data_IF_303121534138
#
_entry.id   IF_303121534138
#
_cell.length_a   1.000
_cell.length_b   1.000
_cell.length_c   1.000
_cell.angle_alpha   90.00
_cell.angle_beta   90.00
_cell.angle_gamma   90.00
#
_symmetry.space_group_name_H-M   'P 1'
#
loop_
_entity.id
_entity.type
_entity.pdbx_description
1 polymer ?
#
# COMPACT_ATOMS: atom_id res chain seq x y z
N UNK A 1 -24.49 -22.81 11.73
CA UNK A 1 -24.55 -21.23 11.75
C UNK A 1 -23.02 -21.53 12.57
N UNK A 2 -22.14 -20.30 12.06
CA UNK A 2 -20.63 -20.32 12.62
C UNK A 2 -21.04 -20.11 14.59
N UNK A 3 -20.59 -20.83 15.28
CA UNK A 3 -20.66 -20.06 16.77
C UNK A 3 -19.64 -19.13 17.27
N UNK A 4 -19.90 -17.91 16.55
CA UNK A 4 -19.27 -16.61 16.80
C UNK A 4 -19.77 -16.11 18.39
N UNK A 5 -18.65 -15.65 19.13
CA UNK A 5 -19.22 -14.57 20.51
C UNK A 5 -20.02 -13.36 19.89
N UNK A 6 -20.47 -12.84 21.47
CA UNK A 6 -20.83 -11.46 20.65
C UNK A 6 -19.81 -10.61 19.97
N UNK A 7 -18.61 -10.47 20.13
CA UNK A 7 -17.52 -9.74 20.46
C UNK A 7 -16.81 -9.85 18.83
N UNK A 8 -16.83 -11.41 18.72
CA UNK A 8 -16.50 -11.90 17.45
C UNK A 8 -17.66 -11.78 16.21
N UNK A 9 -18.58 -11.40 16.52
CA UNK A 9 -20.17 -11.08 15.30
C UNK A 9 -20.44 -9.15 15.42
N UNK A 10 -19.68 -8.63 17.03
CA UNK A 10 -19.47 -7.49 16.87
C UNK A 10 -18.50 -6.39 15.74
N UNK A 11 -17.14 -7.28 16.06
CA UNK A 11 -16.00 -7.38 15.17
C UNK A 11 -16.17 -7.86 13.48
N UNK A 12 -16.89 -8.49 13.33
CA UNK A 12 -17.26 -8.77 11.82
C UNK A 12 -18.01 -7.99 11.28
N UNK A 13 -19.22 -7.38 11.75
CA UNK A 13 -20.09 -6.37 11.42
C UNK A 13 -19.56 -5.50 11.38
N UNK A 14 -18.90 -4.63 12.27
CA UNK A 14 -17.90 -3.58 12.04
C UNK A 14 -17.31 -3.21 10.40
N UNK A 15 -17.34 -2.16 10.10
CA UNK A 15 -16.88 -1.25 9.13
C UNK A 15 -15.22 -1.45 9.77
N UNK A 16 -14.43 -1.69 8.39
CA UNK A 16 -13.03 -1.89 8.77
C UNK A 16 -12.37 -0.66 8.02
N UNK A 17 -10.99 -0.23 8.14
CA UNK A 17 -10.46 0.41 7.86
C UNK A 17 -9.33 0.48 7.57
N UNK A 18 -8.46 0.26 6.03
CA UNK A 18 -7.18 0.20 5.55
C UNK A 18 -6.54 1.73 5.70
N UNK A 19 -5.58 1.92 6.60
CA UNK A 19 -4.98 3.32 6.16
C UNK A 19 -3.31 2.62 5.35
N UNK A 20 -3.50 3.03 4.14
CA UNK A 20 -2.92 2.18 3.00
C UNK A 20 -1.38 3.29 3.13
N UNK A 21 -0.23 3.31 3.01
CA UNK A 21 0.72 3.96 2.11
C UNK A 21 1.42 3.38 1.07
N UNK A 22 1.99 4.37 -0.07
CA UNK A 22 2.17 3.51 -0.81
C UNK A 22 3.59 4.26 -1.40
N UNK A 23 4.80 3.32 -1.50
CA UNK A 23 6.29 3.69 -1.73
C UNK A 23 6.69 3.10 -3.35
N UNK A 24 7.12 4.63 -3.54
CA UNK A 24 7.28 4.54 -4.97
C UNK A 24 8.74 4.29 -5.58
N UNK A 25 9.41 3.31 -6.03
CA UNK A 25 10.92 3.23 -5.64
C UNK A 25 11.46 4.17 -7.17
N UNK A 26 12.89 4.39 -6.87
CA UNK A 26 13.53 4.99 -8.32
C UNK A 26 13.33 4.48 -9.52
N UNK A 27 13.38 3.62 -9.89
CA UNK A 27 13.55 2.36 -11.12
C UNK A 27 11.68 3.16 -11.65
N UNK A 28 10.67 3.02 -10.71
CA UNK A 28 9.49 4.14 -11.57
C UNK A 28 9.55 5.61 -11.64
N UNK A 29 10.95 5.74 -11.01
CA UNK A 29 10.95 7.48 -11.66
C UNK A 29 11.25 7.25 -12.41
N UNK A 30 12.74 6.99 -12.99
CA UNK A 30 13.28 6.57 -13.89
C UNK A 30 12.30 5.90 -15.13
N UNK A 31 11.40 5.02 -15.16
CA UNK A 31 10.63 4.49 -15.91
C UNK A 31 9.58 5.90 -16.39
N UNK A 32 9.11 6.39 -15.24
CA UNK A 32 8.32 7.80 -16.18
C UNK A 32 9.01 9.18 -16.29
N UNK A 33 10.41 8.20 -16.61
CA UNK A 33 11.37 10.12 -16.45
C UNK A 33 11.24 11.25 -16.03
N UNK A 34 11.40 11.36 -14.24
CA UNK A 34 10.74 11.77 -13.54
C UNK A 34 9.71 12.35 -13.62
N UNK A 35 8.25 12.15 -14.18
CA UNK A 35 7.21 12.84 -14.43
C UNK A 35 6.38 12.35 -13.16
N UNK A 36 7.00 13.34 -12.21
CA UNK A 36 5.89 12.93 -10.95
C UNK A 36 4.29 13.60 -10.99
N UNK A 37 3.96 13.92 -11.41
CA UNK A 37 2.53 14.13 -11.98
C UNK A 37 1.78 13.10 -12.50
N UNK A 38 2.56 12.24 -13.43
CA UNK A 38 1.96 10.90 -14.27
C UNK A 38 1.72 9.74 -13.03
N UNK A 39 3.23 9.86 -12.28
CA UNK A 39 3.57 9.00 -11.02
C UNK A 39 2.22 9.05 -10.21
N UNK A 40 2.04 10.38 -9.65
CA UNK A 40 0.53 10.56 -8.44
C UNK A 40 -0.51 10.34 -8.94
N UNK A 41 -0.54 10.39 -10.05
CA UNK A 41 -2.44 9.95 -10.92
C UNK A 41 -2.17 9.10 -11.28
N UNK A 42 -1.20 8.04 -11.51
CA UNK A 42 -0.88 6.73 -11.33
C UNK A 42 -1.54 5.80 -10.21
N UNK A 43 -0.89 6.65 -8.88
CA UNK A 43 -0.91 5.93 -7.49
C UNK A 43 -2.63 6.25 -7.22
N UNK A 44 -3.00 7.51 -7.43
CA UNK A 44 -4.37 7.84 -6.77
C UNK A 44 -5.49 6.86 -7.82
N UNK A 45 -5.05 6.37 -9.18
CA UNK A 45 -5.73 5.60 -9.80
C UNK A 45 -5.72 4.20 -9.69
N UNK A 46 -4.77 3.62 -8.80
CA UNK A 46 -4.48 2.64 -8.40
C UNK A 46 -5.29 2.65 -6.82
N UNK A 47 -5.44 3.20 -5.78
CA UNK A 47 -6.42 3.18 -4.83
C UNK A 47 -7.54 3.43 -4.91
N UNK A 48 -7.78 4.36 -6.17
CA UNK A 48 -9.45 4.10 -5.97
C UNK A 48 -9.91 3.12 -6.43
N UNK A 49 -8.85 1.98 -7.41
CA UNK A 49 -9.47 0.92 -7.63
C UNK A 49 -9.43 -0.39 -6.79
N UNK A 50 -8.24 -0.21 -5.59
CA UNK A 50 -8.42 -1.05 -4.55
C UNK A 50 -9.38 -0.43 -3.61
N UNK A 51 -9.71 0.45 -3.26
CA UNK A 51 -11.14 1.11 -2.80
C UNK A 51 -12.35 0.24 -2.88
N UNK A 52 -12.22 0.31 -4.95
CA UNK A 52 -13.90 -0.02 -5.13
C UNK A 52 -13.69 -1.75 -4.86
N UNK A 53 -12.79 -2.46 -4.96
CA UNK A 53 -12.70 -3.86 -4.38
C UNK A 53 -13.14 -4.03 -3.24
N UNK A 54 -12.71 -3.16 -2.30
CA UNK A 54 -12.65 -3.46 -1.03
C UNK A 54 -13.99 -2.99 -0.24
N UNK A 55 -14.96 -2.37 -0.94
CA UNK A 55 -16.06 -2.03 -0.45
C UNK A 55 -17.04 -3.17 -0.39
N UNK A 56 -17.46 -3.96 -1.28
CA UNK A 56 -18.03 -5.03 -1.15
C UNK A 56 -17.41 -6.27 0.00
N UNK A 57 -16.39 -5.83 0.32
CA UNK A 57 -15.79 -6.38 1.98
C UNK A 57 -16.13 -5.77 3.30
N UNK A 58 -16.81 -4.75 3.19
CA UNK A 58 -17.11 -3.39 4.17
C UNK A 58 -16.13 -3.04 4.82
N UNK A 59 -14.50 -2.67 3.99
CA UNK A 59 -13.40 -2.19 3.65
C UNK A 59 -13.50 -0.98 3.05
N UNK A 60 -13.20 -0.10 3.87
CA UNK A 60 -12.54 1.51 3.09
C UNK A 60 -11.27 1.44 3.27
N UNK A 61 -10.14 1.53 1.79
CA UNK A 61 -9.25 1.88 1.89
C UNK A 61 -8.79 3.50 1.61
N UNK A 62 -8.01 3.89 2.55
CA UNK A 62 -7.60 5.25 2.44
C UNK A 62 -6.00 5.38 2.06
N UNK A 63 -5.46 6.20 1.26
CA UNK A 63 -4.39 6.70 1.00
C UNK A 63 -3.94 7.77 1.99
N UNK A 64 -3.16 6.90 3.09
CA UNK A 64 -2.77 8.16 4.10
C UNK A 64 -1.27 8.58 3.65
N UNK A 65 -0.48 7.93 3.02
CA UNK A 65 0.89 8.32 2.94
C UNK A 65 1.23 8.11 1.03
N UNK A 66 1.95 9.02 0.63
CA UNK A 66 2.96 8.47 -0.57
C UNK A 66 4.15 9.08 -0.71
N UNK A 67 5.11 8.00 -0.57
CA UNK A 67 6.53 8.18 -0.41
C UNK A 67 7.12 7.85 -1.55
N UNK A 68 7.86 8.78 -2.64
CA UNK A 68 8.67 8.86 -3.79
C UNK A 68 10.10 8.45 -3.44
N UNK A 69 11.04 7.54 -3.69
CA UNK A 69 12.21 7.65 -3.99
C UNK A 69 13.05 8.71 -4.95
N UNK A 70 12.94 9.34 -5.11
CA UNK A 70 13.28 10.73 -6.21
C UNK A 70 14.94 10.45 -6.70
N UNK A 71 16.05 10.28 -5.25
CA UNK A 71 17.08 10.57 -5.57
C UNK A 71 17.71 8.87 -6.17
N UNK A 72 17.51 7.87 -4.93
CA UNK A 72 17.84 6.63 -5.30
C UNK A 72 16.62 5.50 -4.28
N UNK A 73 16.84 4.44 -4.79
CA UNK A 73 16.42 3.35 -3.67
C UNK A 73 16.51 3.51 -2.29
N UNK A 74 15.73 3.81 -1.10
CA UNK A 74 16.34 3.40 0.53
C UNK A 74 16.52 1.82 0.87
N UNK A 75 16.41 0.69 -0.30
CA UNK A 75 16.24 -0.50 -0.20
C UNK A 75 16.94 -1.00 -1.63
N UNK A 76 17.75 -1.93 -0.64
CA UNK A 76 18.16 -2.63 -2.93
C UNK A 76 16.96 -3.63 -3.01
N UNK A 77 16.79 -3.05 -3.81
CA UNK A 77 15.73 -3.68 -5.17
C UNK A 77 16.00 -4.61 -5.79
N UNK A 78 15.82 -5.36 -6.12
CA UNK A 78 16.36 -7.00 -6.86
C UNK A 78 15.50 -7.72 -7.07
N UNK A 79 15.55 -8.21 -8.23
CA UNK A 79 14.42 -9.20 -9.13
C UNK A 79 13.66 -10.29 -8.47
N UNK A 80 14.48 -10.84 -6.99
CA UNK A 80 14.20 -11.50 -6.24
C UNK A 80 12.80 -11.12 -5.19
N UNK A 81 11.85 -11.75 -5.61
CA UNK A 81 10.72 -10.53 -4.41
C UNK A 81 10.77 -10.98 -3.19
N UNK A 82 11.14 -12.08 -2.56
CA UNK A 82 11.12 -11.84 -0.77
C UNK A 82 12.40 -11.81 -0.73
N UNK A 83 13.75 -11.05 -1.45
CA UNK A 83 14.51 -10.21 -0.65
C UNK A 83 14.58 -8.89 -1.11
N UNK A 84 13.32 -8.31 -1.82
CA UNK A 84 13.02 -7.57 -1.98
C UNK A 84 11.94 -6.93 -0.83
N UNK A 85 11.26 -8.04 -0.64
CA UNK A 85 9.50 -7.47 0.65
C UNK A 85 10.82 -7.59 2.07
N UNK A 86 11.51 -8.75 2.18
CA UNK A 86 12.26 -8.65 3.48
C UNK A 86 13.50 -7.52 3.65
N UNK A 87 13.94 -6.91 3.39
CA UNK A 87 14.37 -5.36 2.72
C UNK A 87 13.35 -4.24 3.16
N UNK A 88 12.38 -4.42 2.87
CA UNK A 88 11.18 -3.38 2.32
C UNK A 88 10.50 -3.48 3.82
N UNK A 89 10.02 -4.68 4.83
CA UNK A 89 9.95 -4.85 5.82
C UNK A 89 10.40 -3.98 6.67
N UNK A 90 11.70 -4.34 6.75
CA UNK A 90 13.33 -3.89 7.81
C UNK A 90 13.09 -2.63 7.47
N UNK A 91 13.38 -2.00 6.74
CA UNK A 91 13.00 -0.62 6.19
C UNK A 91 11.99 0.09 6.66
N UNK A 92 10.75 -0.40 6.57
CA UNK A 92 9.46 0.09 6.70
C UNK A 92 9.63 0.11 8.66
N UNK A 93 9.65 -0.72 9.36
CA UNK A 93 9.94 -1.02 10.61
C UNK A 93 11.24 0.30 11.91
N UNK A 94 11.75 0.41 10.61
CA UNK A 94 13.30 1.92 10.80
C UNK A 94 12.83 3.00 11.01
N UNK A 95 12.18 3.31 9.52
CA UNK A 95 11.94 4.57 9.14
C UNK A 95 10.67 4.59 9.18
N UNK A 96 9.44 4.36 8.62
CA UNK A 96 8.33 4.57 8.11
C UNK A 96 7.45 4.63 9.95
#
# INVERSE_FOLDING_TARGET
QLNLTPDQQTYLDAKKYVEFIIVVDHGMVTKYKGDLKKIKTRMYELVNIMNEICIPLNIRVALTGLVIWLDRDKINVTSAANVTLDSFRNWRETVL
#
